data_IF_065591039046
#
_entry.id   IF_065591039046
#
_cell.length_a   1.000
_cell.length_b   1.000
_cell.length_c   1.000
_cell.angle_alpha   90.00
_cell.angle_beta   90.00
_cell.angle_gamma   90.00
#
_symmetry.space_group_name_H-M   'P 1'
#
loop_
_entity.id
_entity.type
_entity.pdbx_description
1 polymer ?
#
# COMPACT_ATOMS: atom_id res chain seq x y z
N UNK A 1 47.20 -12.15 -27.13
CA UNK A 1 47.07 -11.41 -26.22
C UNK A 1 46.36 -10.90 -25.73
N UNK A 2 45.37 -11.54 -24.96
CA UNK A 2 43.58 -10.92 -24.67
C UNK A 2 43.20 -11.18 -23.73
N UNK A 3 43.41 -10.14 -22.86
CA UNK A 3 43.03 -9.58 -21.79
C UNK A 3 41.39 -9.74 -21.18
N UNK A 4 40.89 -10.30 -20.31
CA UNK A 4 39.83 -10.44 -20.18
C UNK A 4 38.71 -8.93 -19.66
N UNK A 5 37.53 -9.24 -20.21
CA UNK A 5 36.75 -7.85 -19.54
C UNK A 5 36.13 -8.01 -18.21
N UNK A 6 37.06 -8.07 -16.99
CA UNK A 6 36.05 -7.51 -15.88
C UNK A 6 37.12 -7.01 -14.57
N UNK A 7 37.24 -5.60 -14.64
CA UNK A 7 37.80 -5.48 -13.94
C UNK A 7 37.23 -3.93 -13.99
N UNK A 8 36.15 -4.06 -12.93
CA UNK A 8 35.75 -2.71 -11.89
C UNK A 8 35.98 -2.46 -11.00
N UNK A 9 36.83 -1.93 -10.53
CA UNK A 9 37.39 -1.78 -9.09
C UNK A 9 35.97 -2.04 -8.08
N UNK A 10 36.27 -2.57 -7.08
CA UNK A 10 34.87 -2.83 -5.89
C UNK A 10 34.76 -1.85 -5.29
N UNK A 11 33.56 -1.21 -5.19
CA UNK A 11 33.30 -0.12 -4.75
C UNK A 11 33.65 -0.57 -2.98
N UNK A 12 34.32 0.45 -1.83
CA UNK A 12 34.47 0.37 -0.50
C UNK A 12 33.02 0.05 -0.02
N UNK A 13 32.93 -0.85 1.38
CA UNK A 13 31.54 -0.85 1.92
C UNK A 13 31.69 0.44 2.62
N UNK A 14 30.02 1.68 2.54
CA UNK A 14 29.86 2.30 2.87
C UNK A 14 29.51 2.01 4.72
N UNK A 15 30.58 2.23 5.27
CA UNK A 15 30.70 2.76 6.84
C UNK A 15 28.84 3.24 7.15
N UNK A 16 28.29 2.44 8.11
CA UNK A 16 27.19 3.64 8.17
C UNK A 16 27.42 4.37 9.59
N UNK A 17 27.22 5.43 9.66
CA UNK A 17 27.73 6.03 10.94
C UNK A 17 26.67 5.91 12.10
N UNK A 18 25.91 4.85 11.78
CA UNK A 18 24.84 5.13 13.45
C UNK A 18 25.22 3.77 14.11
N UNK A 19 26.48 4.49 15.05
CA UNK A 19 26.61 3.31 16.21
C UNK A 19 25.40 3.06 17.07
N UNK A 20 25.15 2.18 17.91
CA UNK A 20 24.17 1.82 18.51
C UNK A 20 24.91 2.55 20.15
N UNK A 21 23.73 3.59 20.04
CA UNK A 21 23.53 4.16 21.46
C UNK A 21 22.88 3.31 22.31
N UNK A 22 22.72 2.30 23.24
CA UNK A 22 21.75 1.80 23.89
C UNK A 22 21.38 2.89 24.99
N UNK A 23 20.06 3.99 24.57
CA UNK A 23 19.12 4.19 25.47
C UNK A 23 18.62 3.76 26.62
N UNK A 24 18.48 3.52 28.10
CA UNK A 24 17.90 3.07 28.24
C UNK A 24 16.48 2.91 28.21
N UNK A 25 15.53 1.81 28.34
CA UNK A 25 14.51 2.03 27.85
C UNK A 25 13.78 2.47 29.40
N UNK A 26 12.68 4.15 28.56
CA UNK A 26 11.67 4.76 28.95
C UNK A 26 10.60 3.38 29.08
N UNK A 27 10.04 3.18 30.68
CA UNK A 27 9.04 2.79 31.34
C UNK A 27 7.81 3.04 30.74
N UNK A 28 7.18 2.79 29.20
CA UNK A 28 5.90 3.22 29.00
C UNK A 28 4.99 2.42 29.67
N UNK A 29 3.90 3.58 30.27
CA UNK A 29 2.61 2.95 30.71
C UNK A 29 1.75 2.48 29.97
N UNK A 30 1.15 1.31 30.25
CA UNK A 30 0.49 0.54 29.35
C UNK A 30 -0.93 1.53 28.86
N UNK A 31 -0.39 1.59 27.39
CA UNK A 31 -0.98 2.47 26.70
C UNK A 31 -2.38 1.48 26.29
N UNK A 32 -3.47 2.28 26.74
CA UNK A 32 -5.14 1.52 26.07
C UNK A 32 -4.45 1.63 24.31
N UNK A 33 -4.41 -0.18 23.81
CA UNK A 33 -4.66 -0.03 22.66
C UNK A 33 -5.98 0.10 22.52
N UNK A 34 -6.04 1.18 21.03
CA UNK A 34 -7.28 1.06 20.29
C UNK A 34 -7.63 -0.27 20.00
N UNK A 35 -9.09 -0.23 20.17
CA UNK A 35 -9.85 -1.85 19.51
C UNK A 35 -9.20 -1.58 18.18
N UNK A 36 -8.38 -3.22 17.92
CA UNK A 36 -8.09 -3.32 16.43
C UNK A 36 -9.50 -3.74 16.08
N UNK A 37 -10.27 -2.30 15.10
CA UNK A 37 -11.25 -2.55 14.22
C UNK A 37 -11.00 -4.08 13.79
N UNK A 38 -12.55 -4.61 13.88
CA UNK A 38 -12.25 -6.03 13.14
C UNK A 38 -12.15 -6.24 12.00
N UNK A 39 -10.98 -6.74 11.26
CA UNK A 39 -10.66 -7.07 10.31
C UNK A 39 -12.07 -7.37 9.42
N UNK A 40 -12.44 -7.37 8.48
CA UNK A 40 -13.80 -7.12 7.27
C UNK A 40 -13.62 -8.80 7.39
N UNK A 41 -14.48 -9.65 7.45
CA UNK A 41 -14.31 -10.90 7.40
C UNK A 41 -14.15 -11.42 6.05
N UNK A 42 -12.74 -11.91 5.92
CA UNK A 42 -12.28 -12.77 4.18
C UNK A 42 -13.32 -13.37 3.88
N UNK A 43 -14.06 -13.03 2.64
CA UNK A 43 -14.80 -14.04 2.13
C UNK A 43 -14.58 -14.60 1.03
N UNK A 44 -14.10 -15.78 1.83
CA UNK A 44 -14.04 -17.12 0.29
C UNK A 44 -15.40 -17.42 -0.02
N UNK A 45 -15.57 -16.73 -1.05
CA UNK A 45 -16.63 -16.75 -1.64
C UNK A 45 -16.19 -17.83 -3.10
N UNK A 46 -16.39 -19.51 -3.11
CA UNK A 46 -16.05 -19.73 -4.28
C UNK A 46 -17.72 -19.78 -5.24
N UNK A 47 -17.32 -18.54 -6.24
CA UNK A 47 -18.46 -18.21 -6.96
C UNK A 47 -19.20 -19.40 -8.12
N UNK A 48 -18.57 -20.61 -8.22
CA UNK A 48 -18.61 -21.11 -9.24
C UNK A 48 -20.01 -21.28 -9.42
N UNK A 49 -19.78 -20.89 -11.13
CA UNK A 49 -21.49 -21.03 -11.81
C UNK A 49 -22.13 -19.15 -11.78
N UNK A 50 -21.57 -18.74 -11.00
CA UNK A 50 -22.04 -17.14 -10.90
C UNK A 50 -21.99 -16.07 -12.33
N UNK A 51 -22.63 -15.84 -12.71
CA UNK A 51 -22.66 -14.51 -13.58
C UNK A 51 -21.76 -13.52 -13.29
N UNK A 52 -20.63 -13.07 -13.44
CA UNK A 52 -19.13 -11.71 -13.37
C UNK A 52 -20.60 -10.83 -13.22
N UNK A 53 -21.37 -9.89 -13.62
CA UNK A 53 -22.14 -9.04 -13.26
C UNK A 53 -22.63 -9.23 -12.09
N UNK A 54 -23.05 -10.01 -11.70
CA UNK A 54 -23.87 -10.71 -10.63
C UNK A 54 -22.96 -10.45 -9.55
N UNK A 55 -21.74 -11.34 -9.83
CA UNK A 55 -21.14 -11.29 -8.47
C UNK A 55 -20.46 -9.98 -7.95
N UNK A 56 -20.17 -8.96 -9.00
CA UNK A 56 -20.02 -7.76 -8.84
C UNK A 56 -21.45 -7.14 -8.09
N UNK A 57 -22.57 -7.01 -8.58
CA UNK A 57 -23.37 -6.56 -7.49
C UNK A 57 -23.08 -7.07 -6.54
N UNK A 58 -23.38 -8.25 -6.25
CA UNK A 58 -23.45 -9.24 -5.11
C UNK A 58 -22.09 -8.47 -3.93
N UNK A 59 -20.97 -8.82 -4.44
CA UNK A 59 -20.13 -7.86 -3.74
C UNK A 59 -19.81 -6.46 -3.22
N UNK A 60 -20.14 -5.74 -4.58
CA UNK A 60 -20.59 -4.33 -3.93
C UNK A 60 -21.76 -3.43 -2.76
N UNK A 61 -23.17 -4.68 -2.71
CA UNK A 61 -23.84 -4.72 -1.83
C UNK A 61 -22.97 -5.15 -0.74
N UNK A 62 -22.48 -6.12 -0.44
CA UNK A 62 -22.00 -6.93 0.89
C UNK A 62 -20.87 -5.39 1.38
N UNK A 63 -20.20 -5.26 0.59
CA UNK A 63 -19.15 -3.82 0.82
C UNK A 63 -20.34 -2.37 1.43
N UNK A 64 -21.28 -2.35 0.44
CA UNK A 64 -22.31 -1.15 1.35
C UNK A 64 -22.62 -1.56 2.30
N UNK A 65 -23.43 -2.98 2.51
CA UNK A 65 -24.08 -3.24 4.34
C UNK A 65 -22.95 -3.11 5.08
N UNK A 66 -22.01 -4.28 4.89
CA UNK A 66 -20.58 -4.31 5.89
C UNK A 66 -20.10 -3.72 6.30
N UNK A 67 -19.40 -2.80 5.25
CA UNK A 67 -18.23 -2.25 5.22
C UNK A 67 -18.53 0.06 5.25
N UNK A 68 -19.26 0.14 4.45
CA UNK A 68 -19.95 1.23 4.38
C UNK A 68 -20.83 1.45 5.44
N UNK A 69 -21.95 1.04 5.90
CA UNK A 69 -23.23 1.63 6.45
C UNK A 69 -22.59 1.83 7.82
N UNK A 70 -22.02 0.55 8.61
CA UNK A 70 -21.31 0.29 9.59
C UNK A 70 -20.23 1.53 10.29
N UNK A 71 -19.82 2.14 9.18
CA UNK A 71 -18.78 3.23 9.09
C UNK A 71 -19.09 4.67 8.75
N UNK A 72 -20.47 4.93 8.89
CA UNK A 72 -20.92 6.52 8.07
C UNK A 72 -19.75 7.57 8.64
N UNK A 73 -19.11 7.63 9.88
CA UNK A 73 -18.84 8.82 9.92
C UNK A 73 -17.23 8.67 9.82
N UNK A 74 -16.72 7.65 9.38
CA UNK A 74 -15.40 7.39 7.88
C UNK A 74 -15.63 7.59 6.79
N UNK A 75 -16.45 7.25 6.55
CA UNK A 75 -16.95 7.37 4.85
C UNK A 75 -17.50 8.98 4.43
N UNK A 76 -18.18 9.25 5.67
CA UNK A 76 -18.40 10.73 4.82
C UNK A 76 -17.22 11.51 5.37
N UNK A 77 -16.38 12.07 6.30
CA UNK A 77 -15.02 12.33 6.08
C UNK A 77 -14.25 11.74 4.46
N UNK A 78 -14.04 10.55 4.23
CA UNK A 78 -13.38 10.30 3.00
C UNK A 78 -14.47 11.25 1.49
N UNK A 79 -15.57 11.30 1.96
CA UNK A 79 -16.32 11.85 0.82
C UNK A 79 -15.81 13.30 0.52
N UNK A 80 -15.20 13.87 1.73
CA UNK A 80 -15.18 15.51 1.82
C UNK A 80 -13.56 15.39 1.36
N UNK A 81 -12.81 14.47 1.72
CA UNK A 81 -11.01 14.88 1.05
C UNK A 81 -10.54 13.77 1.64
N UNK A 82 -9.33 13.28 0.79
CA UNK A 82 -8.34 12.04 1.13
C UNK A 82 -7.42 13.05 1.67
N UNK A 83 -6.53 12.21 2.61
CA UNK A 83 -4.98 12.71 3.02
C UNK A 83 -4.32 11.60 3.70
N UNK A 84 -4.38 10.40 2.73
CA UNK A 84 -3.51 9.40 2.94
C UNK A 84 -2.17 9.66 3.61
N UNK A 85 -1.78 8.94 4.45
CA UNK A 85 -0.07 8.65 4.61
C UNK A 85 1.06 7.96 4.12
N UNK A 86 0.05 7.01 3.73
CA UNK A 86 1.13 6.04 2.90
C UNK A 86 0.76 6.38 1.61
N UNK A 87 2.48 6.14 0.64
CA UNK A 87 2.50 5.96 -0.46
C UNK A 87 3.08 4.35 -0.51
N UNK A 88 2.10 3.11 -1.44
CA UNK A 88 1.99 2.25 -2.12
C UNK A 88 1.82 1.35 -3.37
N UNK A 89 3.48 1.15 -3.54
CA UNK A 89 3.50 0.26 -4.83
C UNK A 89 3.21 -1.68 -4.26
N UNK A 90 2.58 -1.74 -5.56
CA UNK A 90 2.37 -3.40 -5.37
C UNK A 90 2.08 -4.12 -5.91
N UNK A 91 2.30 -5.09 -6.49
CA UNK A 91 2.16 -5.76 -7.85
C UNK A 91 0.68 -5.93 -8.09
N UNK A 92 0.18 -6.23 -9.16
CA UNK A 92 -1.23 -6.28 -10.06
C UNK A 92 -1.71 -7.94 -9.68
N UNK A 93 -0.55 -8.36 -9.04
CA UNK A 93 -1.13 -10.12 -8.60
C UNK A 93 -2.26 -9.99 -7.48
N UNK A 94 -3.09 -10.72 -7.91
CA UNK A 94 -4.60 -10.96 -7.22
C UNK A 94 -4.68 -11.42 -6.19
N UNK A 95 -3.71 -12.15 -5.66
CA UNK A 95 -3.24 -12.79 -4.23
C UNK A 95 -3.08 -11.84 -3.39
N UNK A 96 -2.33 -10.46 -3.87
CA UNK A 96 -1.39 -9.63 -2.81
C UNK A 96 -2.38 -8.21 -2.42
N UNK A 97 -3.52 -7.91 -2.25
CA UNK A 97 -3.97 -6.39 -2.16
C UNK A 97 -3.33 -5.88 -0.68
N UNK A 98 -2.51 -4.62 -1.15
CA UNK A 98 -2.05 -4.15 -0.51
C UNK A 98 -2.63 -3.72 1.21
N UNK A 99 -3.83 -3.53 0.88
CA UNK A 99 -5.06 -3.20 1.65
C UNK A 99 -5.00 -4.16 2.74
N UNK A 100 -5.40 -5.20 1.73
CA UNK A 100 -5.39 -6.91 3.02
C UNK A 100 -4.53 -7.16 3.54
N UNK A 101 -3.20 -7.31 2.95
CA UNK A 101 -1.95 -7.70 3.38
C UNK A 101 -1.56 -6.80 4.83
N UNK A 102 -1.82 -5.59 4.24
CA UNK A 102 -0.86 -4.16 5.38
C UNK A 102 -2.12 -3.94 6.46
N UNK A 103 -3.06 -4.87 6.23
CA UNK A 103 -4.36 -4.09 7.28
C UNK A 103 -4.59 -2.47 7.02
N UNK A 104 -4.70 -2.20 6.17
CA UNK A 104 -4.75 -0.45 5.92
C UNK A 104 -6.55 -0.19 5.53
N UNK A 105 -7.14 0.77 6.75
CA UNK A 105 -8.17 1.71 6.35
C UNK A 105 -8.22 1.76 5.20
N UNK A 106 -9.86 2.38 4.36
CA UNK A 106 -10.06 3.38 3.61
C UNK A 106 -10.13 4.61 3.49
N UNK A 107 -8.82 5.08 2.67
CA UNK A 107 -7.69 6.64 3.20
C UNK A 107 -6.74 6.48 3.49
N UNK A 108 -5.94 5.52 4.16
CA UNK A 108 -4.80 5.45 4.78
C UNK A 108 -3.63 5.40 3.69
N UNK A 109 -4.14 4.84 2.62
CA UNK A 109 -2.99 4.81 1.57
C UNK A 109 -3.24 4.80 0.28
N UNK A 110 -2.53 5.92 -0.71
CA UNK A 110 -2.41 5.89 -1.95
C UNK A 110 -1.50 4.82 -2.80
N UNK A 111 -2.85 4.15 -3.17
CA UNK A 111 -1.63 2.79 -3.91
C UNK A 111 -1.89 2.70 -5.49
N UNK A 112 -0.49 2.34 -5.51
CA UNK A 112 -0.31 1.90 -7.08
C UNK A 112 0.15 0.53 -7.27
N UNK A 113 -0.65 -0.15 -8.39
CA UNK A 113 -0.53 -1.70 -9.02
C UNK A 113 -0.19 -1.93 -10.17
N UNK A 114 1.23 -2.40 -10.46
CA UNK A 114 1.18 -2.38 -11.40
C UNK A 114 2.16 -4.09 -11.52
N UNK A 115 2.49 -4.51 -12.82
CA UNK A 115 3.02 -5.75 -13.07
C UNK A 115 4.94 -5.56 -12.26
N UNK A 116 4.93 -6.62 -11.28
CA UNK A 116 6.04 -6.77 -10.52
C UNK A 116 6.13 -5.70 -9.57
N UNK A 117 5.41 -4.20 -9.31
CA UNK A 117 5.46 -3.19 -8.08
C UNK A 117 6.52 -2.08 -8.84
N UNK A 118 6.77 -2.07 -10.14
CA UNK A 118 7.71 -1.65 -10.56
C UNK A 118 7.15 -0.14 -10.71
N UNK A 119 8.49 0.49 -10.07
CA UNK A 119 8.90 1.93 -10.20
C UNK A 119 10.02 2.39 -11.25
N UNK A 120 9.44 2.67 -12.31
CA UNK A 120 10.72 3.09 -13.66
C UNK A 120 11.53 4.29 -13.13
N UNK A 121 12.45 4.59 -13.66
CA UNK A 121 13.13 6.35 -13.80
C UNK A 121 12.45 7.17 -14.09
N UNK A 122 12.44 8.52 -13.59
CA UNK A 122 11.40 9.16 -14.48
C UNK A 122 11.67 9.51 -15.50
N UNK A 123 10.78 9.34 -16.51
CA UNK A 123 10.54 10.00 -17.79
C UNK A 123 9.28 10.23 -18.01
N UNK A 124 9.46 11.56 -18.64
CA UNK A 124 7.75 12.26 -18.64
C UNK A 124 6.65 11.84 -19.74
N UNK A 125 7.14 10.81 -20.89
CA UNK A 125 6.62 10.53 -21.84
C UNK A 125 6.15 8.65 -21.73
N UNK A 126 7.25 7.96 -21.58
CA UNK A 126 6.92 6.84 -21.21
C UNK A 126 6.89 6.20 -20.05
N UNK A 127 6.72 6.95 -18.85
CA UNK A 127 6.44 6.34 -17.82
C UNK A 127 5.84 7.24 -16.92
N UNK A 128 4.50 8.01 -17.44
CA UNK A 128 3.88 9.30 -17.09
C UNK A 128 2.76 9.23 -16.26
N UNK A 129 2.41 7.16 -16.16
CA UNK A 129 1.57 6.75 -15.08
C UNK A 129 2.31 6.91 -13.57
N UNK A 130 3.30 6.13 -13.45
CA UNK A 130 3.95 6.19 -12.13
C UNK A 130 4.29 7.56 -11.78
N UNK A 131 5.16 8.59 -13.09
CA UNK A 131 5.38 9.78 -12.32
C UNK A 131 4.25 10.35 -12.17
N UNK A 132 3.49 10.86 -12.15
CA UNK A 132 2.29 11.35 -12.00
C UNK A 132 1.72 10.85 -11.29
N UNK A 133 1.39 9.45 -10.69
CA UNK A 133 0.93 8.84 -9.29
C UNK A 133 1.69 9.19 -8.03
N UNK A 134 3.37 9.68 -8.28
CA UNK A 134 4.17 10.04 -7.00
C UNK A 134 3.97 11.50 -7.24
N UNK A 135 4.00 12.26 -8.26
CA UNK A 135 3.67 13.77 -8.53
C UNK A 135 2.95 14.12 -7.38
N UNK A 136 1.46 13.43 -8.05
CA UNK A 136 -0.02 14.28 -6.94
C UNK A 136 0.47 13.31 -5.48
N UNK A 137 1.14 12.27 -5.01
CA UNK A 137 0.94 11.60 -3.67
C UNK A 137 1.78 12.59 -2.92
N UNK A 138 2.84 13.34 -3.75
CA UNK A 138 4.06 13.62 -2.90
C UNK A 138 3.29 15.20 -2.94
N UNK A 139 3.39 15.92 -3.81
CA UNK A 139 3.23 17.46 -4.15
C UNK A 139 1.74 17.63 -3.37
N UNK A 140 0.21 16.93 -3.63
CA UNK A 140 -1.16 17.20 -3.52
C UNK A 140 -1.37 16.57 -2.44
N UNK A 141 -1.30 15.30 -2.25
CA UNK A 141 -1.71 14.63 -0.92
C UNK A 141 -1.20 14.90 0.03
N UNK A 142 0.45 15.00 0.04
CA UNK A 142 1.32 15.21 1.44
C UNK A 142 1.02 13.91 2.47
#
# INVERSE_FOLDING_TARGET
>A
MGGCCCCFPSKPPRENPMHPIAEPLIKRKPNHTPPYHQRPPVTTHAHKGMNAVVRLKTGFERFRTNVNNKNPKLFESLRKDQSPKYMVFACADSRVSPTITLGLNPGEAFTVRNIAGMVPAYQKTRHCSVGSAIEFAVVVLK
#
